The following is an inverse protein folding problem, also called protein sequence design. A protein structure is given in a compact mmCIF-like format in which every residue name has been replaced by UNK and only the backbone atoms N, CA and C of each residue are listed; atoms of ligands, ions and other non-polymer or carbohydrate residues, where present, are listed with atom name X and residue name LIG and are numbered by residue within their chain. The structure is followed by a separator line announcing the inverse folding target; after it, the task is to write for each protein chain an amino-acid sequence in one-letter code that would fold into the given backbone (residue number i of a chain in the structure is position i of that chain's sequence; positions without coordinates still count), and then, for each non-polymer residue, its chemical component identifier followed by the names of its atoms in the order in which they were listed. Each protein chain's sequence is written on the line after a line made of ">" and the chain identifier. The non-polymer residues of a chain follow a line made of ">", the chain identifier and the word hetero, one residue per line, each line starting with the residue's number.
data_IF_202530887971
#
_entry.id   IF_202530887971
#
_cell.length_a   1.000
_cell.length_b   1.000
_cell.length_c   1.000
_cell.angle_alpha   90.00
_cell.angle_beta   90.00
_cell.angle_gamma   90.00
#
_symmetry.space_group_name_H-M   'P 1'
#
loop_
_entity.id
_entity.type
_entity.pdbx_description
1 polymer ?
#
# COMPACT_ATOMS: atom_id res chain seq x y z
N UNK A 1 10.43 16.43 10.13
CA UNK A 1 12.12 15.89 11.12
C UNK A 1 12.13 14.64 11.07
N UNK A 2 13.13 13.83 10.64
CA UNK A 2 12.78 12.39 11.18
C UNK A 2 13.63 12.40 12.48
N UNK A 3 13.12 11.80 13.71
CA UNK A 3 13.71 12.01 14.89
C UNK A 3 15.01 10.88 14.97
N UNK A 4 16.25 11.58 15.90
CA UNK A 4 17.26 11.10 15.87
C UNK A 4 17.27 9.52 16.54
N UNK A 5 17.99 8.61 16.14
CA UNK A 5 18.09 7.31 17.09
C UNK A 5 17.51 6.27 16.50
N UNK A 6 16.58 6.31 15.33
CA UNK A 6 15.12 5.80 14.68
C UNK A 6 16.12 4.53 14.09
N UNK A 7 16.09 2.99 14.02
CA UNK A 7 16.62 2.33 13.16
C UNK A 7 15.69 2.34 11.61
N UNK A 8 14.07 2.29 11.84
CA UNK A 8 13.57 1.94 11.03
C UNK A 8 12.50 3.50 11.03
N UNK A 9 12.02 3.48 10.08
CA UNK A 9 10.58 4.55 9.36
C UNK A 9 9.62 3.51 8.49
N UNK A 10 8.35 3.60 9.08
CA UNK A 10 7.66 3.13 9.11
C UNK A 10 6.33 3.78 8.18
N UNK A 11 6.07 3.97 6.67
CA UNK A 11 5.17 4.68 5.78
C UNK A 11 3.66 3.53 5.98
N UNK A 12 2.45 4.34 6.37
CA UNK A 12 1.47 4.14 6.06
C UNK A 12 0.42 4.98 5.44
N UNK A 13 0.95 5.84 5.15
CA UNK A 13 0.20 6.87 4.58
C UNK A 13 0.07 6.92 3.20
N UNK A 14 -1.17 7.38 2.45
CA UNK A 14 -1.38 7.36 0.95
C UNK A 14 -2.72 7.29 0.90
N UNK A 15 -3.43 7.66 -0.79
CA UNK A 15 -5.19 7.44 -0.92
C UNK A 15 -4.95 6.30 -1.69
N UNK A 16 -5.94 5.61 -1.96
CA UNK A 16 -6.43 4.57 -2.59
C UNK A 16 -7.68 4.97 -3.45
N UNK A 17 -7.77 3.68 -4.22
CA UNK A 17 -8.78 3.71 -5.63
C UNK A 17 -10.21 4.03 -5.49
N UNK A 18 -10.35 4.06 -4.23
CA UNK A 18 -12.23 4.48 -4.00
C UNK A 18 -12.24 6.25 -3.88
N UNK A 19 -11.40 6.91 -3.43
CA UNK A 19 -11.23 8.10 -3.55
C UNK A 19 -11.47 8.98 -4.38
N UNK A 20 -12.35 9.88 -4.47
CA UNK A 20 -12.84 11.16 -5.80
C UNK A 20 -11.64 11.80 -5.90
N UNK A 21 -10.91 11.94 -7.18
CA UNK A 21 -9.62 12.39 -7.55
C UNK A 21 -9.86 13.37 -7.93
N UNK A 22 -9.38 14.93 -7.97
CA UNK A 22 -9.32 15.82 -9.00
C UNK A 22 -8.38 15.45 -10.50
N UNK A 23 -9.02 16.04 -11.41
CA UNK A 23 -8.22 16.03 -12.75
C UNK A 23 -6.96 17.26 -12.39
N UNK A 24 -5.82 16.87 -12.67
CA UNK A 24 -5.47 15.34 -13.52
C UNK A 24 -5.18 14.45 -12.44
N UNK A 25 -5.69 13.37 -12.46
CA UNK A 25 -5.53 12.33 -11.36
C UNK A 25 -4.07 11.44 -10.96
N UNK A 26 -3.54 11.58 -12.33
CA UNK A 26 -2.48 10.90 -11.47
C UNK A 26 -1.40 11.81 -11.15
N UNK A 27 -1.76 13.71 -10.78
CA UNK A 27 -1.21 14.28 -10.32
C UNK A 27 -1.42 14.10 -8.64
N UNK A 28 -2.28 14.41 -8.53
CA UNK A 28 -3.41 13.50 -6.93
C UNK A 28 -2.75 12.62 -6.61
N UNK A 29 -2.48 11.20 -7.48
CA UNK A 29 -2.03 10.12 -6.62
C UNK A 29 -0.18 10.48 -6.36
N UNK A 30 0.18 11.27 -7.59
CA UNK A 30 1.74 11.67 -7.15
C UNK A 30 1.98 12.46 -5.97
N UNK A 31 1.02 13.20 -6.42
CA UNK A 31 1.70 14.29 -4.40
C UNK A 31 1.34 13.62 -3.58
N UNK A 32 0.02 12.19 -3.49
CA UNK A 32 0.00 11.75 -1.94
C UNK A 32 0.83 10.29 -2.17
N UNK A 33 1.42 9.97 -2.76
CA UNK A 33 1.49 8.26 -2.96
C UNK A 33 2.81 8.34 -3.00
N UNK A 34 3.19 9.10 -4.09
CA UNK A 34 4.90 9.11 -4.89
C UNK A 34 5.93 10.02 -3.74
N UNK A 35 5.15 11.58 -4.24
CA UNK A 35 5.96 12.45 -3.56
C UNK A 35 6.98 12.44 -2.02
N UNK A 36 6.05 11.91 -1.40
CA UNK A 36 6.23 12.15 0.09
C UNK A 36 7.48 10.64 0.14
N UNK A 37 7.43 9.80 -0.78
CA UNK A 37 8.60 9.04 -0.49
C UNK A 37 10.19 9.76 -1.19
N UNK A 38 9.74 10.43 -1.99
CA UNK A 38 11.22 11.13 -2.54
C UNK A 38 11.60 12.30 -1.46
N UNK A 39 10.67 12.43 -0.57
CA UNK A 39 11.50 14.04 0.16
C UNK A 39 11.71 13.18 1.53
N UNK A 40 11.04 11.80 1.88
CA UNK A 40 10.82 11.44 3.42
C UNK A 40 12.76 10.54 3.01
N UNK A 41 12.61 9.67 2.50
CA UNK A 41 13.77 8.21 2.04
C UNK A 41 15.35 9.36 2.84
N UNK A 42 15.56 10.68 1.63
CA UNK A 42 16.50 11.29 1.63
C UNK A 42 17.09 11.87 3.31
N UNK A 43 15.72 12.55 3.97
CA UNK A 43 15.55 12.74 5.21
C UNK A 43 15.90 11.48 6.42
N UNK A 44 15.59 10.49 6.09
CA UNK A 44 15.35 8.94 6.68
C UNK A 44 17.20 8.58 6.67
N UNK A 45 17.69 8.71 5.42
CA UNK A 45 19.05 8.14 5.39
C UNK A 45 20.04 9.57 6.75
N UNK A 46 19.78 10.63 6.09
CA UNK A 46 20.31 11.91 6.88
C UNK A 46 20.12 11.61 8.94
N UNK A 47 19.47 11.45 9.12
CA UNK A 47 19.23 10.49 10.25
C UNK A 47 19.58 9.24 10.98
N UNK A 48 20.53 8.80 10.05
CA UNK A 48 20.54 7.20 10.13
C UNK A 48 19.75 6.09 10.30
N UNK A 49 18.46 6.48 9.64
CA UNK A 49 17.46 4.78 9.40
C UNK A 49 18.14 4.12 8.56
N UNK A 50 18.19 2.70 8.98
CA UNK A 50 18.70 1.61 7.62
C UNK A 50 17.47 0.99 7.10
N UNK A 51 16.43 1.29 7.55
CA UNK A 51 15.26 0.68 7.12
C UNK A 51 13.95 1.43 7.01
N UNK A 52 13.45 1.29 6.02
CA UNK A 52 11.88 1.77 5.59
C UNK A 52 11.15 -0.06 5.22
N UNK A 53 10.06 0.55 5.70
CA UNK A 53 8.50 -0.42 5.55
C UNK A 53 7.53 0.49 4.72
N UNK A 54 7.44 0.12 3.57
CA UNK A 54 6.15 0.88 3.08
C UNK A 54 5.07 0.04 2.86
N UNK A 55 3.59 0.41 3.08
CA UNK A 55 2.20 -0.25 2.68
C UNK A 55 2.16 0.04 1.38
N UNK A 56 2.09 -0.97 0.65
CA UNK A 56 2.23 -1.10 -0.43
C UNK A 56 0.70 -1.43 -1.24
N UNK A 57 0.39 -1.99 -1.90
CA UNK A 57 -0.86 -2.47 -2.59
C UNK A 57 -0.79 -3.89 -3.71
N UNK A 58 -1.62 -4.98 -2.85
CA UNK A 58 -1.69 -5.98 -3.84
C UNK A 58 -2.11 -5.53 -5.49
N UNK A 59 -1.93 -4.27 -6.06
CA UNK A 59 -2.52 -3.80 -7.27
C UNK A 59 -1.20 -4.35 -7.86
N UNK A 60 0.09 -3.73 -7.28
CA UNK A 60 1.21 -3.90 -7.75
C UNK A 60 1.70 -5.19 -7.77
N UNK A 61 1.89 -5.89 -6.96
CA UNK A 61 1.61 -7.43 -7.28
C UNK A 61 1.37 -7.92 -8.46
N UNK A 62 -0.23 -7.74 -8.25
CA UNK A 62 -1.27 -8.63 -9.46
C UNK A 62 -0.33 -7.95 -10.79
N UNK A 63 -0.21 -6.38 -10.89
CA UNK A 63 0.19 -6.32 -12.65
C UNK A 63 1.41 -6.66 -12.45
N UNK A 64 2.26 -7.30 -11.79
CA UNK A 64 3.55 -7.93 -11.97
C UNK A 64 3.58 -9.54 -12.24
N UNK A 65 2.48 -10.10 -11.69
CA UNK A 65 1.81 -11.44 -12.03
C UNK A 65 1.32 -11.81 -13.16
N UNK A 66 0.48 -10.50 -13.39
CA UNK A 66 -0.76 -10.80 -14.60
C UNK A 66 -0.66 -9.87 -15.57
N UNK A 67 0.82 -9.51 -16.55
CA UNK A 67 0.66 -8.39 -17.18
C UNK A 67 0.39 -8.15 -18.39
N UNK A 68 -0.32 -9.14 -19.03
CA UNK A 68 -1.38 -9.45 -19.83
C UNK A 68 -2.76 -8.83 -19.55
N UNK A 69 -2.88 -8.23 -18.02
CA UNK A 69 -4.42 -7.68 -17.82
C UNK A 69 -3.79 -6.02 -18.34
N UNK A 70 -2.77 -5.66 -18.32
CA UNK A 70 -2.66 -3.67 -18.76
C UNK A 70 -3.04 -3.17 -17.59
N UNK A 71 -3.19 -3.71 -16.12
CA UNK A 71 -3.73 -2.82 -15.09
C UNK A 71 -3.22 -1.53 -15.10
N UNK A 72 -2.14 -1.31 -15.11
CA UNK A 72 -1.71 0.21 -14.74
C UNK A 72 -2.14 0.91 -15.94
N UNK A 73 -2.41 0.62 -17.26
CA UNK A 73 -2.87 1.42 -17.96
C UNK A 73 -4.57 1.43 -18.38
N UNK A 74 -5.26 1.04 -17.24
CA UNK A 74 -6.64 1.03 -16.81
C UNK A 74 -6.81 1.68 -15.93
N UNK A 75 -5.73 1.80 -15.16
CA UNK A 75 -6.26 2.36 -13.63
C UNK A 75 -4.90 3.71 -13.06
N UNK A 76 -5.06 4.80 -13.09
CA UNK A 76 -3.45 5.77 -12.71
C UNK A 76 -3.74 5.46 -11.53
N UNK A 77 -4.41 4.70 -10.53
CA UNK A 77 -3.72 4.34 -8.92
C UNK A 77 -3.06 2.71 -9.17
N UNK A 78 -2.80 2.07 -9.78
CA UNK A 78 -2.24 0.74 -10.22
C UNK A 78 -1.14 1.31 -10.45
N UNK A 79 -0.45 2.46 -11.30
CA UNK A 79 0.10 2.95 -12.08
C UNK A 79 0.99 3.67 -10.77
N UNK A 80 0.57 4.22 -9.97
CA UNK A 80 0.84 5.39 -8.77
C UNK A 80 2.06 4.07 -7.89
N UNK A 81 1.03 3.22 -7.59
CA UNK A 81 1.55 2.16 -6.96
C UNK A 81 2.95 1.23 -7.09
N UNK A 82 3.38 0.93 -9.12
CA UNK A 82 3.96 0.72 -8.95
C UNK A 82 5.35 1.61 -9.23
N UNK A 83 5.01 2.92 -9.82
CA UNK A 83 6.18 4.48 -9.67
C UNK A 83 6.47 4.24 -8.16
N UNK A 84 5.46 4.08 -7.35
CA UNK A 84 5.93 4.48 -6.28
C UNK A 84 7.25 3.02 -5.60
N UNK A 85 6.87 1.93 -5.80
CA UNK A 85 8.08 0.79 -5.63
C UNK A 85 9.02 1.19 -6.19
N UNK A 86 8.91 1.81 -7.27
CA UNK A 86 10.15 2.08 -8.48
C UNK A 86 11.22 3.05 -7.27
N UNK A 87 10.22 3.99 -7.15
CA UNK A 87 11.17 5.41 -6.21
C UNK A 87 11.60 4.52 -4.66
N UNK A 88 10.74 3.64 -4.14
CA UNK A 88 11.50 2.46 -2.99
C UNK A 88 12.51 2.16 -3.50
N UNK A 89 12.98 1.35 -4.72
CA UNK A 89 13.96 0.55 -5.07
C UNK A 89 15.19 1.72 -5.21
N UNK A 90 14.82 2.40 -5.89
CA UNK A 90 15.73 3.71 -6.50
C UNK A 90 16.36 4.33 -5.07
N UNK A 91 15.42 4.56 -3.88
CA UNK A 91 16.24 4.80 -2.66
C UNK A 91 17.13 3.60 -2.01
N UNK A 92 17.35 3.07 -2.31
CA UNK A 92 17.99 1.90 -1.85
C UNK A 92 19.36 1.60 -1.83
N UNK A 93 20.30 2.01 -0.74
CA UNK A 93 22.13 1.46 -1.27
C UNK A 93 22.55 0.71 0.18
N UNK A 94 23.30 0.17 -0.03
CA UNK A 94 24.58 -0.21 1.25
C UNK A 94 23.91 0.01 2.82
N UNK A 95 23.36 1.08 2.99
CA UNK A 95 23.25 1.30 4.22
C UNK A 95 22.04 2.04 4.33
N UNK A 96 21.03 1.46 3.47
CA UNK A 96 19.35 1.74 3.65
C UNK A 96 18.63 0.78 2.63
N UNK A 97 17.57 0.25 3.50
CA UNK A 97 16.83 -1.18 2.22
C UNK A 97 15.37 -0.57 2.86
N UNK A 98 14.56 -1.09 1.78
CA UNK A 98 13.69 -0.67 1.87
C UNK A 98 12.31 -1.84 1.30
N UNK A 99 11.34 -2.20 2.52
CA UNK A 99 10.49 -3.42 2.52
C UNK A 99 9.35 -2.29 1.90
N UNK A 100 8.33 -2.64 0.80
CA UNK A 100 6.98 -2.41 0.09
C UNK A 100 6.31 -3.87 0.63
N UNK A 101 4.65 -3.84 1.63
CA UNK A 101 4.27 -4.59 1.99
C UNK A 101 3.41 -4.86 1.09
N UNK A 102 3.03 -5.43 0.00
CA UNK A 102 2.02 -5.56 -1.31
C UNK A 102 0.57 -6.34 -0.37
N UNK A 103 -0.41 -5.17 0.12
CA UNK A 103 -0.80 -5.58 0.95
C UNK A 103 -2.45 -5.22 -0.08
N UNK A 104 -3.41 -6.53 0.77
CA UNK A 104 -4.40 -6.36 -0.03
C UNK A 104 -5.29 -5.40 0.87
N UNK A 105 -7.24 -6.07 0.57
CA UNK A 105 -8.26 -5.58 1.44
C UNK A 105 -7.53 -5.64 2.79
N UNK A 106 -8.05 -4.63 3.73
CA UNK A 106 -7.70 -4.46 4.88
C UNK A 106 -8.89 -4.64 5.88
N UNK A 107 -9.05 -5.53 6.89
CA UNK A 107 -10.51 -5.62 7.23
C UNK A 107 -10.34 -5.07 9.11
N UNK A 108 -10.57 -4.35 9.24
CA UNK A 108 -10.74 -3.56 10.58
C UNK A 108 -12.14 -2.48 10.71
N UNK A 109 -11.27 -2.07 12.03
CA UNK A 109 -12.02 -0.78 12.35
C UNK A 109 -11.18 0.17 13.23
N UNK A 110 -11.47 1.42 12.84
CA UNK A 110 -10.98 2.42 13.61
C UNK A 110 -11.80 3.56 14.29
N UNK A 111 -11.47 4.21 15.31
CA UNK A 111 -12.78 5.08 16.10
C UNK A 111 -12.48 6.04 15.38
N UNK A 112 -14.07 6.74 15.08
CA UNK A 112 -13.93 8.02 14.07
C UNK A 112 -14.04 7.73 12.54
N UNK A 113 -13.78 6.68 12.06
CA UNK A 113 -13.70 6.14 10.59
C UNK A 113 -14.74 5.52 10.27
N UNK A 114 -15.47 5.46 9.61
CA UNK A 114 -16.51 4.26 8.63
C UNK A 114 -15.29 3.51 8.42
N UNK A 115 -15.49 1.59 8.64
CA UNK A 115 -14.57 0.98 7.76
C UNK A 115 -15.09 0.47 6.29
N UNK A 116 -14.03 0.56 5.32
CA UNK A 116 -14.40 0.77 3.81
C UNK A 116 -15.15 -0.67 3.72
N UNK A 117 -14.85 -1.67 4.24
CA UNK A 117 -15.68 -3.32 4.31
C UNK A 117 -17.40 -3.03 4.46
N UNK A 118 -17.75 -1.66 5.39
CA UNK A 118 -18.86 -1.54 5.41
C UNK A 118 -19.72 -1.47 4.21
N UNK A 119 -18.68 -0.94 3.12
CA UNK A 119 -19.87 -0.93 1.64
C UNK A 119 -20.14 -2.87 1.10
N UNK A 120 -19.22 -3.17 1.96
CA UNK A 120 -19.75 -4.56 0.85
C UNK A 120 -21.29 -5.24 1.92
N UNK A 121 -21.11 -5.06 3.38
CA UNK A 121 -22.30 -5.41 3.84
C UNK A 121 -23.36 -4.62 3.38
N UNK A 122 -23.13 -3.63 2.97
CA UNK A 122 -24.83 -2.82 2.84
C UNK A 122 -24.92 -3.31 1.35
N UNK A 123 -24.05 -3.41 0.69
CA UNK A 123 -24.32 -4.47 -0.75
C UNK A 123 -25.23 -5.98 -0.50
N UNK A 124 -24.46 -6.33 0.87
CA UNK A 124 -25.32 -7.96 0.56
C UNK A 124 -26.83 -7.48 1.30
N UNK A 125 -26.71 -6.75 2.25
CA UNK A 125 -27.89 -6.52 2.65
C UNK A 125 -28.99 -5.77 1.92
N UNK A 126 -28.23 -4.90 1.24
CA UNK A 126 -29.50 -4.67 -0.17
C UNK A 126 -30.11 -5.43 -0.97
N UNK A 127 -29.06 -6.88 -1.00
CA UNK A 127 -29.60 -7.64 -2.26
C UNK A 127 -30.76 -8.68 -1.32
N UNK A 128 -31.07 -8.98 -0.33
CA UNK A 128 -32.68 -9.15 0.40
C UNK A 128 -33.72 -8.51 -0.02
N UNK A 129 -33.44 -7.21 -0.75
CA UNK A 129 -34.58 -6.81 -1.55
C UNK A 129 -34.55 -7.74 -2.70
N UNK A 130 -34.49 -8.39 -3.31
CA UNK A 130 -34.25 -8.82 -4.75
C UNK A 130 -34.84 -10.55 -4.24
N UNK A 131 -35.56 -10.53 -5.32
CA UNK A 131 -36.31 -12.03 -5.51
C UNK A 131 -35.11 -13.33 -5.86
N UNK A 132 -33.88 -12.89 -5.92
CA UNK A 132 -32.66 -13.90 -6.10
C UNK A 132 -31.62 -13.03 -5.56
N UNK A 133 -30.62 -13.99 -5.37
CA UNK A 133 -28.79 -13.13 -4.95
C UNK A 133 -28.35 -13.49 -6.09
N UNK A 134 -27.88 -12.38 -6.15
CA UNK A 134 -26.44 -12.58 -7.34
C UNK A 134 -25.26 -11.58 -6.54
N UNK A 135 -24.28 -12.88 -6.58
CA UNK A 135 -22.68 -12.82 -6.67
C UNK A 135 -21.95 -12.93 -7.64
N UNK A 136 -21.04 -11.79 -7.84
CA UNK A 136 -19.80 -12.24 -8.60
C UNK A 136 -18.95 -13.27 -8.50
N UNK A 137 -18.48 -14.00 -9.27
CA UNK A 137 -17.83 -14.82 -9.39
C UNK A 137 -16.75 -14.37 -9.17
N UNK A 138 -15.74 -14.69 -8.63
CA UNK A 138 -14.41 -14.24 -7.54
C UNK A 138 -14.42 -14.58 -6.10
N UNK A 139 -13.20 -13.83 -5.39
CA UNK A 139 -12.68 -13.48 -4.59
C UNK A 139 -11.99 -12.18 -4.34
N UNK A 140 -11.60 -11.62 -3.19
CA UNK A 140 -10.47 -10.80 -2.97
C UNK A 140 -9.66 -11.29 -1.58
N UNK A 141 -8.53 -11.03 -1.56
CA UNK A 141 -7.69 -11.22 -0.53
C UNK A 141 -7.71 -10.11 0.91
N UNK A 142 -7.99 -10.91 1.78
CA UNK A 142 -8.07 -9.45 2.95
C UNK A 142 -6.85 -9.80 4.26
N UNK A 143 -6.90 -8.98 4.58
CA UNK A 143 -5.81 -8.85 5.90
C UNK A 143 -6.58 -8.15 6.94
N UNK A 144 -6.69 -8.64 8.29
CA UNK A 144 -6.78 -7.63 9.51
C UNK A 144 -5.92 -6.50 9.65
N UNK A 145 -6.18 -5.48 10.35
CA UNK A 145 -5.18 -4.73 11.01
C UNK A 145 -4.04 -5.21 11.83
N UNK A 146 -4.61 -6.12 12.45
CA UNK A 146 -3.49 -6.42 13.26
C UNK A 146 -2.43 -7.71 12.46
N UNK A 147 -2.47 -8.18 11.19
CA UNK A 147 -1.97 -9.12 10.71
C UNK A 147 -0.77 -8.54 9.53
N UNK A 148 -1.98 -6.86 9.03
CA UNK A 148 -0.63 -5.99 8.74
C UNK A 148 0.32 -5.40 9.86
N UNK A 149 -0.31 -5.21 11.08
CA UNK A 149 0.88 -4.76 12.30
C UNK A 149 1.99 -5.90 12.34
N UNK A 150 1.49 -6.59 12.49
CA UNK A 150 2.85 -7.95 12.37
C UNK A 150 3.73 -8.03 11.33
N UNK A 151 3.06 -7.96 9.82
CA UNK A 151 3.77 -7.71 8.83
C UNK A 151 4.45 -6.46 9.32
N UNK A 152 4.25 -5.11 9.26
CA UNK A 152 4.98 -4.25 9.42
C UNK A 152 6.64 -4.55 10.10
N UNK A 153 5.69 -4.96 11.66
CA UNK A 153 6.81 -5.55 12.72
C UNK A 153 7.71 -6.17 12.13
N UNK A 154 7.39 -7.44 11.58
CA UNK A 154 8.51 -8.35 10.98
C UNK A 154 9.10 -7.69 9.86
N UNK A 155 8.93 -6.96 9.22
CA UNK A 155 9.47 -6.30 8.08
C UNK A 155 10.14 -5.62 8.63
N UNK A 156 10.23 -4.62 9.51
CA UNK A 156 11.12 -3.72 10.07
C UNK A 156 12.17 -4.39 10.75
N UNK A 157 11.92 -5.31 12.22
CA UNK A 157 12.68 -6.34 12.80
C UNK A 157 14.00 -7.27 11.56
N UNK A 158 13.27 -7.27 10.68
CA UNK A 158 14.09 -8.56 9.49
C UNK A 158 15.66 -8.40 9.57
N UNK A 159 16.59 -9.49 10.31
CA UNK A 159 17.97 -9.19 10.16
C UNK A 159 18.48 -9.66 8.76
N UNK A 160 19.25 -8.83 8.62
CA UNK A 160 20.30 -8.99 7.32
C UNK A 160 19.05 -8.29 6.07
N UNK A 161 18.47 -7.89 6.39
CA UNK A 161 17.76 -7.33 5.24
C UNK A 161 18.40 -6.03 4.85
N UNK A 162 18.68 -6.12 2.91
CA UNK A 162 19.65 -5.51 2.23
C UNK A 162 18.53 -5.16 0.92
N UNK A 163 18.65 -3.77 0.34
CA UNK A 163 18.12 -3.51 -1.12
C UNK A 163 16.56 -3.26 -0.65
N UNK A 164 15.70 -3.33 -1.79
CA UNK A 164 14.60 -3.64 -2.42
C UNK A 164 14.08 -4.61 -1.85
N UNK A 165 13.11 -5.29 -1.13
CA UNK A 165 12.31 -6.15 -1.19
C UNK A 165 10.79 -5.88 -1.11
N UNK A 166 9.92 -6.61 -2.42
CA UNK A 166 8.57 -6.52 -2.47
C UNK A 166 7.70 -7.71 -2.31
N UNK A 167 6.66 -7.45 -0.77
CA UNK A 167 6.54 -8.76 -0.18
C UNK A 167 5.12 -8.62 -0.49
N UNK A 168 4.57 -9.14 -0.89
CA UNK A 168 2.96 -10.17 -0.80
C UNK A 168 2.56 -10.29 0.62
N UNK A 169 1.44 -10.24 0.70
CA UNK A 169 0.94 -10.14 2.28
C UNK A 169 -0.52 -10.66 2.30
#
# INVERSE_FOLDING_TARGET
>A
QVPEGCDCFNIAAGVYERKECPAPVMDYYYKFNIAPLERIFPLCKKAGVKRAVVLGSYFSYLSKIKPDMNLEERNPYFKSRLIQEDVCKKACDDNFSVAVLERPYIFGTQPGRRPVWTVLIEQISGMDKLPFTLYPKGGTAMLTCRQVGQAIAGAATKEGAKGFEAIPI
#
